data_IF_755056347144
#
_entry.id   IF_755056347144
#
_cell.length_a   1.000
_cell.length_b   1.000
_cell.length_c   1.000
_cell.angle_alpha   90.00
_cell.angle_beta   90.00
_cell.angle_gamma   90.00
#
_symmetry.space_group_name_H-M   'P 1'
#
loop_
_entity.id
_entity.type
_entity.pdbx_description
1 polymer ?
#
# COMPACT_ATOMS: atom_id res chain seq x y z
N UNK A 1 -9.07 -19.22 4.11
CA UNK A 1 -8.78 -17.99 3.39
C UNK A 1 -9.94 -17.17 4.00
N UNK A 2 -9.77 -15.34 3.48
CA UNK A 2 -10.01 -14.13 3.93
C UNK A 2 -10.11 -13.31 3.07
N UNK A 3 -11.69 -12.45 2.68
CA UNK A 3 -10.64 -10.76 2.46
C UNK A 3 -11.69 -9.96 3.05
N UNK A 4 -10.59 -8.98 3.43
CA UNK A 4 -11.20 -8.40 4.44
C UNK A 4 -11.06 -6.00 3.95
N UNK A 5 -12.14 -5.75 3.71
CA UNK A 5 -11.82 -3.87 3.21
C UNK A 5 -11.00 -3.27 4.08
N UNK A 6 -9.98 -2.86 3.45
CA UNK A 6 -9.24 -1.85 4.43
C UNK A 6 -9.68 -0.64 4.48
N UNK A 7 -10.70 -0.33 4.83
CA UNK A 7 -11.41 1.56 5.32
C UNK A 7 -10.41 2.19 6.08
N UNK A 8 -9.88 1.52 7.11
CA UNK A 8 -9.30 2.23 8.14
C UNK A 8 -7.75 2.47 7.78
N UNK A 9 -7.42 2.19 6.90
CA UNK A 9 -6.11 2.53 5.90
C UNK A 9 -5.89 3.75 4.55
N UNK A 10 -5.37 4.98 4.60
CA UNK A 10 -4.94 5.71 3.98
C UNK A 10 -4.40 5.83 2.87
N UNK A 11 -4.21 6.47 1.88
CA UNK A 11 -3.14 6.27 1.03
C UNK A 11 -2.96 7.45 0.97
N UNK A 12 -1.41 7.87 0.78
CA UNK A 12 -0.87 8.98 -0.13
C UNK A 12 0.35 8.75 -1.36
N UNK A 13 -0.17 9.50 -2.32
CA UNK A 13 0.85 9.09 -3.21
C UNK A 13 1.63 10.62 -3.45
N UNK A 14 3.19 10.52 -3.93
CA UNK A 14 4.07 11.37 -4.41
C UNK A 14 4.51 11.64 -5.76
N UNK A 15 4.68 12.95 -6.19
CA UNK A 15 4.45 12.72 -7.77
C UNK A 15 5.30 14.12 -8.18
N UNK A 16 6.37 13.93 -9.03
CA UNK A 16 7.26 15.05 -8.99
C UNK A 16 8.75 14.50 -9.69
N UNK A 17 9.44 15.29 -10.09
CA UNK A 17 11.01 15.07 -10.12
C UNK A 17 11.35 14.59 -9.17
N UNK A 18 11.57 14.94 -7.36
CA UNK A 18 12.37 15.37 -6.71
C UNK A 18 11.44 14.30 -5.33
N UNK A 19 10.66 13.97 -6.00
CA UNK A 19 9.53 12.61 -4.97
C UNK A 19 10.20 11.81 -4.67
N UNK A 20 11.23 10.74 -4.84
CA UNK A 20 11.91 9.69 -4.43
C UNK A 20 12.94 10.44 -3.95
N UNK A 21 13.62 11.27 -3.92
CA UNK A 21 13.99 11.78 -3.25
C UNK A 21 14.58 12.76 -1.68
N UNK A 22 12.98 13.15 -1.90
CA UNK A 22 11.90 13.96 -0.77
C UNK A 22 12.04 13.17 0.05
N UNK A 23 11.31 11.90 0.09
CA UNK A 23 10.87 10.80 0.58
C UNK A 23 11.41 10.05 0.95
N UNK A 24 13.03 9.16 0.43
CA UNK A 24 13.90 9.43 1.17
C UNK A 24 14.84 9.44 2.33
N UNK A 25 14.44 10.96 2.19
CA UNK A 25 14.98 11.81 2.88
C UNK A 25 14.34 11.28 4.51
N UNK A 26 13.62 11.16 4.14
CA UNK A 26 12.06 11.57 5.35
C UNK A 26 11.92 10.02 5.64
N UNK A 27 12.16 9.44 5.30
CA UNK A 27 11.58 7.94 5.60
C UNK A 27 12.82 6.94 6.42
N UNK A 28 12.94 5.93 7.51
CA UNK A 28 13.60 4.84 8.08
C UNK A 28 14.32 3.53 6.92
N UNK A 29 13.89 3.76 5.70
CA UNK A 29 14.16 2.55 4.88
C UNK A 29 14.88 3.30 3.32
N UNK A 30 15.76 2.82 2.54
CA UNK A 30 16.12 2.82 1.45
C UNK A 30 14.53 3.16 0.57
N UNK A 31 14.48 4.37 -0.58
CA UNK A 31 13.08 4.25 -0.95
C UNK A 31 14.13 4.33 -2.51
N UNK A 32 15.36 5.12 -2.82
CA UNK A 32 15.48 5.46 -3.65
C UNK A 32 16.19 3.92 -4.74
N UNK A 33 16.21 3.03 -4.02
CA UNK A 33 16.63 1.46 -4.44
C UNK A 33 15.33 0.25 -5.15
N UNK A 34 14.34 1.37 -4.73
CA UNK A 34 13.10 0.46 -4.69
C UNK A 34 12.55 0.58 -6.10
N UNK A 35 12.49 -1.10 -6.21
CA UNK A 35 12.05 -0.69 -7.68
C UNK A 35 10.85 -1.33 -7.84
N UNK A 36 9.97 -1.53 -9.25
CA UNK A 36 8.67 -2.26 -9.26
C UNK A 36 8.63 -3.27 -9.38
N UNK A 37 9.05 -4.25 -8.29
CA UNK A 37 8.62 -5.17 -8.23
C UNK A 37 8.83 -5.46 -6.83
N UNK A 38 9.22 -4.77 -6.05
CA UNK A 38 9.15 -4.82 -4.62
C UNK A 38 8.87 -3.75 -3.77
N UNK A 39 8.25 -3.58 -2.47
CA UNK A 39 7.47 -2.83 -1.74
C UNK A 39 8.60 -3.11 -0.60
N UNK A 40 8.19 -2.00 0.49
CA UNK A 40 9.16 -1.97 1.58
C UNK A 40 7.95 -0.97 2.81
N UNK A 41 8.36 -1.91 4.10
CA UNK A 41 8.40 -1.52 4.79
C UNK A 41 8.88 0.11 5.51
N UNK A 42 8.52 0.98 6.08
CA UNK A 42 9.30 2.24 6.05
C UNK A 42 8.20 3.27 7.32
N UNK A 43 9.17 3.82 8.09
CA UNK A 43 8.61 4.70 9.31
C UNK A 43 8.78 5.99 8.95
N UNK A 44 7.92 6.80 9.49
CA UNK A 44 8.15 8.24 9.81
C UNK A 44 8.78 8.69 11.75
N UNK A 45 10.14 9.24 11.64
CA UNK A 45 10.64 9.24 13.25
C UNK A 45 10.30 10.79 13.40
N UNK A 46 10.54 10.98 14.87
CA UNK A 46 10.69 12.68 14.81
C UNK A 46 12.16 12.31 15.15
N UNK A 47 12.93 13.50 15.03
CA UNK A 47 14.14 13.83 15.07
C UNK A 47 14.97 13.21 16.51
N UNK A 48 14.01 12.88 17.96
CA UNK A 48 14.29 12.54 18.95
C UNK A 48 14.11 10.74 18.32
N UNK A 49 14.11 10.60 17.65
CA UNK A 49 13.65 9.01 17.23
C UNK A 49 12.36 8.22 17.57
N UNK A 50 11.08 8.79 18.23
CA UNK A 50 10.00 8.26 17.83
C UNK A 50 9.71 8.25 16.87
N UNK A 51 8.73 7.12 16.59
CA UNK A 51 7.52 6.94 15.53
C UNK A 51 6.45 7.08 15.41
N UNK A 52 6.36 8.33 14.33
CA UNK A 52 4.75 8.71 14.50
C UNK A 52 4.41 8.28 13.06
N UNK A 53 4.53 6.99 12.48
CA UNK A 53 3.64 6.76 11.41
C UNK A 53 4.35 5.42 11.10
N UNK A 54 4.00 4.23 10.33
CA UNK A 54 4.65 3.08 9.51
C UNK A 54 3.80 3.28 7.97
N UNK A 55 4.58 2.62 7.45
CA UNK A 55 4.11 2.62 5.91
C UNK A 55 4.09 1.37 4.82
N UNK A 56 3.23 0.84 4.48
CA UNK A 56 3.66 0.05 3.26
C UNK A 56 4.07 0.71 1.83
N UNK A 57 5.62 0.95 1.09
CA UNK A 57 5.88 1.81 0.54
C UNK A 57 6.05 1.01 -0.59
N UNK A 58 5.49 1.81 -2.59
CA UNK A 58 5.84 0.98 -3.47
C UNK A 58 5.67 2.27 -5.07
N UNK A 59 6.69 1.87 -5.63
CA UNK A 59 6.37 2.89 -6.58
C UNK A 59 5.83 2.27 -7.76
N UNK A 60 4.96 3.42 -8.06
CA UNK A 60 3.88 2.69 -9.88
C UNK A 60 3.20 3.89 -10.31
N UNK A 61 3.15 3.78 -11.68
CA UNK A 61 3.12 5.04 -12.76
C UNK A 61 3.23 6.28 -12.15
N UNK A 62 4.76 6.07 -11.91
CA UNK A 62 5.58 7.18 -11.72
C UNK A 62 5.67 8.02 -10.50
N UNK A 63 4.78 7.69 -9.66
CA UNK A 63 4.19 7.72 -8.26
C UNK A 63 4.98 6.93 -7.41
N UNK A 64 5.44 7.78 -6.29
CA UNK A 64 6.08 6.81 -4.89
C UNK A 64 4.15 6.88 -4.17
N UNK A 65 4.06 5.35 -3.45
CA UNK A 65 3.16 5.61 -3.11
C UNK A 65 2.87 5.05 -1.94
N UNK A 66 2.30 5.69 -0.22
CA UNK A 66 2.10 4.92 0.87
C UNK A 66 0.77 4.42 1.80
N UNK A 67 0.77 3.50 2.05
CA UNK A 67 0.02 3.16 2.49
C UNK A 67 0.22 3.46 4.31
N UNK A 68 -0.84 3.91 5.34
CA UNK A 68 -1.03 4.32 6.51
C UNK A 68 -1.69 4.26 7.17
N UNK A 69 -2.41 4.38 8.37
CA UNK A 69 -3.48 4.08 9.16
C UNK A 69 -4.04 5.93 8.69
N UNK A 70 -5.67 5.58 8.85
CA UNK A 70 -6.11 6.95 7.87
C UNK A 70 -6.30 8.02 8.90
N UNK A 71 -6.51 7.56 9.88
CA UNK A 71 -6.83 8.48 11.20
C UNK A 71 -5.56 9.94 11.60
N UNK A 72 -4.77 9.33 11.37
CA UNK A 72 -2.99 10.05 10.99
C UNK A 72 -2.46 10.72 9.91
N UNK A 73 -3.36 10.33 8.53
CA UNK A 73 -3.00 11.10 7.29
C UNK A 73 -3.25 12.32 7.19
N UNK A 74 -4.18 12.87 7.40
CA UNK A 74 -4.13 14.50 7.63
C UNK A 74 -2.97 14.94 7.79
N UNK A 75 -2.91 14.64 9.27
CA UNK A 75 -1.49 15.42 10.00
C UNK A 75 -0.33 15.25 9.54
N UNK A 76 0.05 13.60 8.91
CA UNK A 76 1.09 13.63 8.62
C UNK A 76 1.52 13.99 7.40
N UNK A 77 0.07 14.25 6.17
CA UNK A 77 0.22 15.18 5.00
C UNK A 77 0.76 16.50 5.01
N UNK A 78 0.11 16.90 6.34
CA UNK A 78 0.38 18.39 6.54
C UNK A 78 2.00 18.72 7.24
N UNK A 79 2.40 17.66 7.85
CA UNK A 79 3.57 17.54 8.22
C UNK A 79 4.95 17.85 7.27
N UNK A 80 4.57 16.48 6.55
CA UNK A 80 5.49 16.32 4.64
C UNK A 80 5.31 17.52 4.14
N UNK A 81 3.98 18.20 4.37
CA UNK A 81 3.86 19.30 3.37
C UNK A 81 4.95 20.69 3.30
N UNK A 82 5.00 20.72 5.01
CA UNK A 82 6.05 22.15 5.42
C UNK A 82 7.06 21.67 4.83
N UNK A 83 7.87 20.72 4.57
CA UNK A 83 9.35 20.54 4.50
C UNK A 83 9.33 20.28 2.59
N UNK A 84 8.19 20.52 1.90
CA UNK A 84 8.30 20.28 0.62
C UNK A 84 8.42 21.67 0.34
N UNK A 85 9.62 22.47 0.60
CA UNK A 85 9.49 24.05 0.45
C UNK A 85 10.06 24.44 -1.18
N UNK A 86 11.29 24.05 -1.89
CA UNK A 86 11.08 24.15 -2.90
C UNK A 86 11.10 23.19 -4.32
N UNK A 87 11.19 22.45 -2.90
CA UNK A 87 11.02 20.66 -4.15
C UNK A 87 9.71 20.41 -5.38
N UNK A 88 10.14 20.06 -6.29
CA UNK A 88 8.97 19.19 -7.48
C UNK A 88 8.60 18.37 -6.82
N UNK A 89 7.30 18.10 -5.80
CA UNK A 89 6.79 17.15 -5.23
C UNK A 89 5.81 17.86 -4.90
N UNK A 90 4.68 16.94 -5.72
CA UNK A 90 2.69 16.99 -5.36
C UNK A 90 2.42 15.56 -4.54
N UNK A 91 1.94 16.51 -2.85
CA UNK A 91 1.48 15.52 -2.02
C UNK A 91 0.45 15.07 -2.31
N UNK A 92 -0.70 14.14 -2.70
CA UNK A 92 -2.25 13.59 -2.58
C UNK A 92 -2.69 12.61 -1.97
N UNK A 93 -3.77 13.20 -1.21
CA UNK A 93 -4.03 11.76 -0.87
C UNK A 93 -5.40 11.44 -1.78
N UNK A 94 -5.29 9.89 -1.85
CA UNK A 94 -5.63 9.05 -3.02
C UNK A 94 -6.87 8.18 -2.88
N UNK A 95 -7.69 8.47 -1.35
CA UNK A 95 -8.63 7.30 -0.98
C UNK A 95 -9.45 7.64 -1.64
N UNK A 96 -9.69 8.39 -2.28
CA UNK A 96 -11.02 8.58 -3.17
C UNK A 96 -10.54 7.98 -4.63
N UNK A 97 -9.47 7.98 -4.90
CA UNK A 97 -9.22 7.10 -6.54
C UNK A 97 -8.66 5.51 -6.63
N UNK A 98 -8.56 5.23 -5.22
CA UNK A 98 -7.67 3.99 -4.97
C UNK A 98 -8.04 3.82 -3.75
N UNK A 99 -8.68 1.95 -3.70
CA UNK A 99 -9.17 1.70 -2.57
C UNK A 99 -8.24 -0.13 -2.50
N UNK A 100 -8.70 -0.21 -1.16
CA UNK A 100 -7.23 -1.33 -0.11
C UNK A 100 -8.44 -2.38 0.49
N UNK A 101 -7.72 -3.78 -0.18
CA UNK A 101 -8.09 -4.74 0.44
C UNK A 101 -6.83 -5.51 1.05
N UNK A 102 -7.18 -6.10 2.31
CA UNK A 102 -6.57 -7.31 2.80
C UNK A 102 -7.30 -8.93 2.40
N UNK A 103 -6.19 -9.91 1.54
CA UNK A 103 -6.15 -11.02 1.42
C UNK A 103 -5.81 -11.81 1.92
N UNK A 104 -6.14 -12.90 2.68
CA UNK A 104 -4.86 -13.84 3.32
C UNK A 104 -5.69 -15.37 3.81
N UNK A 105 -4.41 -16.23 3.63
CA UNK A 105 -5.31 -17.64 4.12
C UNK A 105 -4.79 -18.76 3.10
N UNK A 106 -5.13 -19.84 3.18
CA UNK A 106 -4.44 -21.19 2.21
C UNK A 106 -5.07 -20.75 1.01
N UNK A 107 -5.97 -20.34 0.90
CA UNK A 107 -7.14 -20.32 -0.40
C UNK A 107 -7.06 -18.74 -1.21
N UNK A 108 -6.12 -17.61 -0.25
CA UNK A 108 -5.78 -16.61 -1.03
C UNK A 108 -5.27 -16.68 -2.38
N UNK A 109 -4.47 -17.29 -2.68
CA UNK A 109 -2.64 -17.19 -4.02
C UNK A 109 -4.20 -18.03 -4.97
N UNK A 110 -4.94 -19.31 -5.07
CA UNK A 110 -5.93 -19.36 -5.69
C UNK A 110 -7.46 -18.61 -5.86
N UNK A 111 -7.62 -17.71 -5.01
CA UNK A 111 -8.29 -16.52 -5.43
C UNK A 111 -7.89 -15.37 -6.32
N UNK A 112 -6.81 -15.05 -5.88
CA UNK A 112 -5.87 -13.86 -6.22
C UNK A 112 -5.38 -14.16 -7.80
N UNK A 113 -5.05 -15.85 -8.21
CA UNK A 113 -4.60 -16.19 -9.43
C UNK A 113 -5.25 -15.62 -10.52
N UNK A 114 -6.62 -15.49 -10.63
CA UNK A 114 -7.85 -15.16 -11.34
C UNK A 114 -7.36 -13.51 -12.15
N UNK A 115 -6.94 -13.11 -10.97
CA UNK A 115 -6.68 -11.71 -11.54
C UNK A 115 -5.15 -11.05 -11.62
N UNK A 116 -4.26 -11.60 -11.09
CA UNK A 116 -2.76 -11.43 -10.90
C UNK A 116 -2.06 -12.97 -11.59
N UNK A 117 -2.10 -12.81 -12.62
CA UNK A 117 -1.26 -14.47 -13.08
C UNK A 117 0.05 -14.56 -12.23
N UNK A 118 0.45 -13.63 -12.17
CA UNK A 118 2.68 -13.71 -11.85
C UNK A 118 1.90 -13.59 -10.14
N UNK A 119 1.77 -13.87 -8.96
CA UNK A 119 1.55 -13.91 -7.44
C UNK A 119 3.13 -13.68 -7.27
N UNK A 120 3.54 -12.62 -6.19
CA UNK A 120 4.43 -12.54 -6.13
C UNK A 120 4.79 -13.60 -4.62
N UNK A 121 5.73 -14.39 -4.93
CA UNK A 121 6.10 -15.36 -3.84
C UNK A 121 6.66 -15.26 -2.78
N UNK A 122 7.71 -13.88 -2.79
CA UNK A 122 8.68 -13.64 -1.66
C UNK A 122 8.22 -12.62 -0.95
N UNK A 123 8.37 -12.25 0.32
CA UNK A 123 7.64 -11.35 1.01
C UNK A 123 8.08 -9.96 0.48
N UNK A 124 7.13 -8.76 0.77
CA UNK A 124 7.34 -7.78 -0.05
C UNK A 124 7.46 -7.75 -1.23
N UNK A 125 7.46 -8.64 -2.10
CA UNK A 125 7.42 -8.85 -3.69
C UNK A 125 5.75 -8.31 -4.20
N UNK A 126 5.98 -7.35 -5.28
CA UNK A 126 4.88 -6.73 -5.71
C UNK A 126 4.98 -7.28 -7.00
N UNK A 127 3.51 -6.99 -7.54
CA UNK A 127 3.15 -7.54 -9.09
C UNK A 127 1.91 -6.31 -9.07
N UNK A 128 2.13 -5.53 -10.53
CA UNK A 128 1.14 -5.04 -11.41
C UNK A 128 0.59 -5.34 -12.77
N UNK A 129 -0.53 -5.25 -12.61
CA UNK A 129 -1.47 -4.69 -14.20
C UNK A 129 -2.70 -4.82 -14.20
N UNK A 130 -3.46 -4.41 -15.01
CA UNK A 130 -4.74 -3.06 -15.50
C UNK A 130 -5.52 -3.64 -14.75
N UNK A 131 -5.36 -4.74 -13.34
CA UNK A 131 -6.45 -4.66 -12.14
C UNK A 131 -5.94 -4.19 -11.20
N UNK A 132 -4.71 -3.86 -10.87
CA UNK A 132 -4.51 -3.38 -9.83
C UNK A 132 -2.62 -3.49 -9.49
N UNK A 133 -2.12 -2.96 -7.99
CA UNK A 133 -1.03 -3.42 -7.32
C UNK A 133 -1.30 -4.58 -6.54
N UNK A 134 -0.90 -5.46 -6.58
CA UNK A 134 -0.73 -6.90 -5.68
C UNK A 134 0.91 -7.06 -4.57
N UNK A 135 0.73 -6.87 -3.20
CA UNK A 135 2.11 -6.81 -2.70
C UNK A 135 1.88 -7.92 -1.55
N UNK A 136 2.81 -8.70 -1.82
CA UNK A 136 2.96 -9.76 -0.58
C UNK A 136 3.40 -9.38 0.91
N UNK A 137 2.64 -9.46 1.93
CA UNK A 137 2.87 -9.33 3.15
C UNK A 137 3.66 -10.02 3.85
N UNK A 138 4.11 -9.93 4.97
CA UNK A 138 4.49 -11.05 5.75
C UNK A 138 3.49 -11.72 6.08
N UNK A 139 3.73 -13.52 6.03
CA UNK A 139 2.42 -14.43 6.41
C UNK A 139 1.89 -14.21 8.08
N UNK A 140 0.83 -14.70 8.06
CA UNK A 140 0.09 -14.50 9.20
C UNK A 140 -0.36 -16.33 9.47
N UNK A 141 -0.19 -16.52 11.09
CA UNK A 141 -0.72 -18.32 11.28
C UNK A 141 -0.28 -19.37 10.05
N UNK A 142 0.94 -18.80 9.72
CA UNK A 142 1.66 -19.98 8.75
C UNK A 142 1.27 -19.48 7.03
N UNK A 143 0.16 -18.74 6.96
CA UNK A 143 -0.59 -18.52 5.67
C UNK A 143 0.16 -17.32 5.05
N UNK A 144 -0.36 -17.18 3.93
CA UNK A 144 0.29 -16.18 2.77
C UNK A 144 -0.97 -14.92 2.99
N UNK A 145 -0.45 -13.32 2.71
CA UNK A 145 -1.19 -12.39 3.43
C UNK A 145 -0.91 -11.60 2.05
N UNK A 146 -1.60 -10.78 1.77
CA UNK A 146 -1.26 -10.13 0.60
C UNK A 146 -2.20 -8.23 0.91
N UNK A 147 -1.77 -7.47 0.44
CA UNK A 147 -1.94 -6.32 0.14
C UNK A 147 -2.87 -6.16 -1.56
N UNK A 148 -3.67 -5.45 -1.37
CA UNK A 148 -3.95 -4.98 -3.03
C UNK A 148 -5.12 -3.63 -2.89
N UNK A 149 -4.47 -3.04 -4.25
CA UNK A 149 -4.56 -1.85 -3.95
C UNK A 149 -5.09 -1.63 -5.47
N UNK A 150 -6.42 -1.37 -5.57
CA UNK A 150 -7.38 -1.13 -6.90
C UNK A 150 -7.82 0.02 -7.42
N UNK A 151 -7.87 0.55 -8.21
CA UNK A 151 -8.72 1.97 -8.85
C UNK A 151 -10.37 1.99 -8.24
N UNK A 152 -10.77 3.06 -7.67
CA UNK A 152 -12.17 3.01 -7.06
C UNK A 152 -13.21 2.55 -7.92
N UNK A 153 -13.07 2.43 -9.16
CA UNK A 153 -14.03 2.01 -10.30
C UNK A 153 -13.80 0.55 -10.88
N UNK A 154 -13.14 0.12 -10.36
CA UNK A 154 -12.99 -1.54 -10.36
C UNK A 154 -12.62 -2.20 -9.10
N UNK A 155 -13.05 -1.50 -7.97
CA UNK A 155 -12.54 -2.20 -6.41
C UNK A 155 -14.08 -3.04 -6.33
N UNK A 156 -14.88 -2.35 -6.15
CA UNK A 156 -16.61 -3.13 -6.16
C UNK A 156 -16.43 -4.63 -6.87
N UNK A 157 -16.30 -4.74 -8.10
CA UNK A 157 -16.00 -5.63 -9.07
C UNK A 157 -15.18 -6.81 -8.36
N UNK A 158 -13.71 -6.58 -8.08
CA UNK A 158 -12.77 -7.80 -8.09
C UNK A 158 -13.22 -7.41 -6.16
N UNK A 159 -13.05 -6.71 -5.49
CA UNK A 159 -13.92 -7.41 -3.88
C UNK A 159 -14.94 -8.33 -3.58
N UNK A 160 -16.16 -8.04 -5.09
CA UNK A 160 -16.96 -8.93 -5.21
C UNK A 160 -17.07 -10.65 -5.60
N UNK A 161 -15.97 -10.43 -5.99
CA UNK A 161 -15.36 -11.67 -6.96
C UNK A 161 -14.67 -12.64 -5.74
N UNK A 162 -13.50 -11.57 -4.82
CA UNK A 162 -13.06 -11.96 -4.10
C UNK A 162 -13.56 -13.13 -2.56
N UNK A 163 -14.73 -11.96 -2.16
CA UNK A 163 -15.98 -12.39 -1.10
C UNK A 163 -16.71 -13.71 -2.05
N UNK A 164 -16.82 -13.85 -3.00
CA UNK A 164 -17.34 -15.17 -3.36
C UNK A 164 -16.84 -16.35 -2.78
N UNK A 165 -15.72 -16.19 -3.17
CA UNK A 165 -14.94 -17.55 -2.73
C UNK A 165 -14.15 -17.25 -1.51
N UNK A 166 -14.18 -15.89 -0.68
CA UNK A 166 -13.34 -16.09 0.75
C UNK A 166 -14.30 -15.44 1.64
N UNK A 167 -14.56 -15.68 2.62
CA UNK A 167 -15.11 -15.11 3.83
C UNK A 167 -14.52 -14.25 4.24
N UNK A 168 -15.82 -13.19 3.80
CA UNK A 168 -15.44 -11.73 4.32
C UNK A 168 -15.48 -11.51 6.05
N UNK A 169 -14.05 -11.19 6.57
CA UNK A 169 -13.98 -10.70 7.88
C UNK A 169 -14.11 -9.08 8.02
N UNK A 170 -15.24 -9.01 8.86
CA UNK A 170 -15.74 -7.46 9.17
C UNK A 170 -14.31 -6.89 10.17
N UNK A 171 -14.33 -5.76 10.21
CA UNK A 171 -13.44 -5.02 11.20
C UNK A 171 -13.89 -5.28 12.79
N UNK A 172 -14.93 -5.77 12.97
CA UNK A 172 -15.27 -5.74 14.47
C UNK A 172 -15.01 -7.26 14.78
N UNK A 173 -13.69 -7.44 14.60
CA UNK A 173 -13.06 -8.44 15.46
C UNK A 173 -11.48 -8.34 16.10
#
# INVERSE_FOLDING_TARGET
GYVIPMDQTGLLSLEGEDAVRFIHGQLSNDIEHLDGKSARLAAYCTPQGRMLARFCVWKSAGKVWMSLPADILDALKKRLQIYILRAKVTLSDERSNVRLAGIGGKRAAAALSRWFPDLPDVMYGKTENGNGVLVRMADAFGAPRYLLAVSASRYQAIYDALASELPVCGTDG
#
